data_IF_811305456214
#
_entry.id   IF_811305456214
#
_cell.length_a   1.000
_cell.length_b   1.000
_cell.length_c   1.000
_cell.angle_alpha   90.00
_cell.angle_beta   90.00
_cell.angle_gamma   90.00
#
_symmetry.space_group_name_H-M   'P 1'
#
loop_
_entity.id
_entity.type
_entity.pdbx_description
1 polymer ?
#
# COMPACT_ATOMS: atom_id res chain seq x y z
N UNK A 1 6.25 -11.11 9.31
CA UNK A 1 4.55 -11.57 9.06
C UNK A 1 5.39 -11.98 7.36
N UNK A 2 4.63 -13.27 7.14
CA UNK A 2 4.67 -13.87 5.58
C UNK A 2 3.42 -13.34 4.94
N UNK A 3 3.26 -11.93 4.36
CA UNK A 3 2.51 -11.89 2.89
C UNK A 3 2.35 -11.95 2.11
N UNK A 4 1.46 -12.65 1.57
CA UNK A 4 0.87 -13.68 0.99
C UNK A 4 -0.33 -13.26 -0.56
N UNK A 5 -0.30 -13.54 -1.48
CA UNK A 5 -0.74 -12.79 -2.65
C UNK A 5 -2.33 -13.41 -2.32
N UNK A 6 -3.36 -12.31 -3.00
CA UNK A 6 -4.51 -12.51 -2.88
C UNK A 6 -5.00 -13.09 -1.24
N UNK A 7 -4.70 -12.75 -0.47
CA UNK A 7 -4.64 -12.52 1.31
C UNK A 7 -5.21 -10.91 1.45
N UNK A 8 -6.65 -10.71 2.51
CA UNK A 8 -6.40 -9.51 2.62
C UNK A 8 -6.16 -9.25 3.74
N UNK A 9 -5.76 -7.81 4.50
CA UNK A 9 -4.36 -7.27 5.60
C UNK A 9 -5.16 -5.97 5.88
N UNK A 10 -5.21 -5.89 7.10
CA UNK A 10 -5.76 -4.45 7.72
C UNK A 10 -4.34 -3.80 7.68
N UNK A 11 -4.44 -2.55 6.67
CA UNK A 11 -3.78 -1.84 7.09
C UNK A 11 -3.65 -0.58 8.36
N UNK A 12 -2.50 -0.88 8.87
CA UNK A 12 -2.09 -0.58 10.56
C UNK A 12 -2.21 0.93 10.76
N UNK A 13 -2.17 1.95 11.91
CA UNK A 13 -1.47 2.53 11.94
C UNK A 13 -2.90 4.42 12.11
N UNK A 14 -2.87 5.46 11.51
CA UNK A 14 -3.70 6.34 11.88
C UNK A 14 -3.56 7.59 10.24
N UNK A 15 -3.55 6.95 9.01
CA UNK A 15 -3.15 7.71 7.94
C UNK A 15 -4.18 8.26 7.39
N UNK A 16 -4.14 9.65 7.55
CA UNK A 16 -4.99 10.71 7.15
C UNK A 16 -5.11 10.69 5.63
N UNK A 17 -4.39 9.95 4.64
CA UNK A 17 -4.44 9.63 3.34
C UNK A 17 -5.79 8.78 3.14
N UNK A 18 -5.63 7.45 4.10
CA UNK A 18 -6.25 6.49 3.61
C UNK A 18 -7.91 7.27 4.19
N UNK A 19 -7.60 8.45 5.23
CA UNK A 19 -9.28 8.79 6.11
C UNK A 19 -9.98 9.50 4.93
N UNK A 20 -8.89 10.24 4.24
CA UNK A 20 -9.44 10.98 3.16
C UNK A 20 -9.71 10.16 2.21
N UNK A 21 -9.30 8.86 1.24
CA UNK A 21 -10.09 8.72 0.48
C UNK A 21 -11.01 7.29 0.53
N UNK A 22 -10.63 7.06 1.44
CA UNK A 22 -11.77 5.41 1.94
C UNK A 22 -12.80 6.07 3.19
N UNK A 23 -12.45 6.96 3.67
CA UNK A 23 -13.49 6.99 5.09
C UNK A 23 -12.98 6.53 6.31
N UNK A 24 -11.54 5.90 6.05
CA UNK A 24 -11.36 5.08 7.43
C UNK A 24 -9.78 5.46 7.60
N UNK A 25 -8.88 5.46 8.45
CA UNK A 25 -7.72 5.42 8.33
C UNK A 25 -7.04 4.28 8.28
N UNK A 26 -7.58 2.88 8.22
CA UNK A 26 -7.00 1.40 8.47
C UNK A 26 -8.13 0.58 7.29
N UNK A 27 -8.01 0.90 6.55
CA UNK A 27 -8.70 0.16 5.72
C UNK A 27 -7.92 -1.37 5.56
N UNK A 28 -8.76 -1.83 4.89
CA UNK A 28 -8.58 -3.30 4.13
C UNK A 28 -8.03 -3.55 3.15
N UNK A 29 -6.79 -4.43 2.58
CA UNK A 29 -6.48 -3.91 1.22
C UNK A 29 -6.19 -5.56 0.98
N UNK A 30 -6.21 -6.20 -0.28
CA UNK A 30 -6.28 -7.40 -0.94
C UNK A 30 -5.15 -6.94 -1.37
N UNK A 31 -4.23 -7.85 -0.82
CA UNK A 31 -2.59 -8.11 -1.81
C UNK A 31 -2.75 -8.69 -3.02
N UNK A 32 -2.37 -8.24 -4.05
CA UNK A 32 -1.95 -8.73 -5.46
C UNK A 32 -0.47 -9.11 -5.40
N UNK A 33 0.79 -8.59 -5.14
CA UNK A 33 2.18 -9.02 -5.33
C UNK A 33 3.49 -8.11 -4.56
N UNK A 34 4.23 -8.12 -4.86
CA UNK A 34 5.33 -7.51 -4.80
C UNK A 34 5.19 -6.22 -5.92
N UNK A 35 5.58 -4.60 -5.35
CA UNK A 35 5.78 -3.74 -5.86
C UNK A 35 6.38 -3.97 -7.39
N UNK A 36 8.40 -4.63 -6.99
CA UNK A 36 8.94 -4.75 -7.85
C UNK A 36 8.69 -6.20 -8.52
N UNK A 37 7.70 -6.75 -8.54
CA UNK A 37 7.29 -7.91 -9.06
C UNK A 37 6.40 -7.49 -10.52
N UNK A 38 5.21 -6.77 -9.94
CA UNK A 38 4.44 -5.84 -11.02
C UNK A 38 4.56 -5.07 -11.86
N UNK A 39 5.33 -3.73 -11.30
CA UNK A 39 6.36 -2.72 -11.97
C UNK A 39 8.02 -3.19 -12.01
N UNK A 40 8.26 -2.98 -13.45
CA UNK A 40 9.54 -3.31 -13.81
C UNK A 40 10.20 -2.07 -12.97
N UNK A 41 11.09 -2.83 -11.88
CA UNK A 41 12.35 -2.01 -10.95
C UNK A 41 11.34 -1.19 -9.70
N UNK A 42 10.25 -1.63 -9.51
CA UNK A 42 9.61 -1.19 -8.11
C UNK A 42 9.03 0.66 -8.05
N UNK A 43 8.14 0.91 -7.28
CA UNK A 43 6.82 1.71 -6.99
C UNK A 43 7.94 3.37 -7.76
N UNK A 44 9.22 3.36 -6.96
CA UNK A 44 10.10 4.63 -7.48
C UNK A 44 10.37 5.04 -9.20
N UNK A 45 10.18 4.04 -9.76
CA UNK A 45 10.66 4.37 -11.46
C UNK A 45 9.36 4.64 -12.11
N UNK A 46 8.05 4.59 -11.43
CA UNK A 46 6.65 4.70 -12.05
C UNK A 46 6.33 5.74 -11.93
N UNK A 47 6.90 6.60 -12.81
CA UNK A 47 6.38 7.89 -13.02
C UNK A 47 4.75 8.47 -13.85
N UNK A 48 4.53 6.98 -14.26
CA UNK A 48 2.60 7.32 -15.10
C UNK A 48 2.16 6.81 -14.15
N UNK A 49 2.24 5.52 -13.17
CA UNK A 49 1.65 4.74 -12.18
C UNK A 49 0.59 5.56 -11.12
N UNK A 50 -0.48 5.78 -11.27
CA UNK A 50 -1.00 6.76 -10.01
C UNK A 50 -1.11 5.96 -8.65
N UNK A 51 -0.95 4.72 -8.63
CA UNK A 51 -0.97 4.25 -7.63
C UNK A 51 0.60 4.58 -6.64
N UNK A 52 1.39 4.18 -7.64
CA UNK A 52 3.24 4.38 -7.42
C UNK A 52 3.36 6.00 -7.03
N UNK A 53 2.46 7.19 -7.82
CA UNK A 53 2.35 8.40 -7.24
C UNK A 53 2.20 9.08 -6.08
N UNK A 54 0.79 8.38 -5.95
CA UNK A 54 0.02 8.72 -4.70
C UNK A 54 0.94 8.30 -3.38
N UNK A 55 1.81 6.70 -3.42
CA UNK A 55 2.42 6.00 -2.36
C UNK A 55 3.41 7.18 -2.41
N UNK A 56 4.44 7.52 -2.96
CA UNK A 56 5.28 8.61 -3.00
C UNK A 56 4.98 9.06 -2.31
N UNK A 57 3.88 10.52 -2.57
CA UNK A 57 3.31 11.37 -1.80
C UNK A 57 3.50 10.80 -0.38
N UNK A 58 2.52 9.70 -0.41
CA UNK A 58 2.43 9.61 1.30
C UNK A 58 3.65 9.00 1.84
N UNK A 59 4.64 8.61 1.22
CA UNK A 59 5.93 8.43 1.76
C UNK A 59 6.73 9.62 2.70
N UNK A 60 6.20 11.13 1.81
CA UNK A 60 6.69 12.01 2.33
C UNK A 60 6.35 12.83 3.31
N UNK A 61 4.72 12.47 3.08
CA UNK A 61 4.06 13.45 4.34
C UNK A 61 3.69 12.11 5.72
N UNK A 62 3.76 11.36 5.34
CA UNK A 62 3.26 10.37 6.88
C UNK A 62 4.69 10.04 7.13
N UNK A 63 5.68 10.16 6.57
CA UNK A 63 6.90 9.71 6.97
C UNK A 63 7.07 8.29 7.06
N UNK A 64 6.77 7.65 6.18
CA UNK A 64 6.98 6.16 5.98
C UNK A 64 8.46 5.88 4.95
N UNK A 65 9.07 4.90 5.86
CA UNK A 65 10.50 4.40 5.30
C UNK A 65 10.10 3.33 4.73
N UNK A 66 10.01 2.89 3.03
CA UNK A 66 9.43 2.53 2.64
C UNK A 66 10.46 1.18 2.75
N UNK A 67 10.46 -0.36 3.19
CA UNK A 67 11.56 -1.39 2.85
C UNK A 67 11.01 -2.69 1.79
N UNK A 68 9.90 -2.59 2.10
CA UNK A 68 9.23 -3.91 1.03
C UNK A 68 7.62 -3.77 0.60
N UNK A 69 7.87 -2.93 -0.03
CA UNK A 69 6.14 -2.04 -0.68
C UNK A 69 5.62 -3.36 -1.73
N UNK A 70 4.03 -3.68 -0.86
CA UNK A 70 2.84 -4.21 -1.77
C UNK A 70 1.79 -3.51 -2.31
N UNK A 71 1.46 -4.16 -3.63
CA UNK A 71 0.89 -3.85 -4.23
C UNK A 71 -0.43 -4.14 -4.04
N UNK A 72 -1.59 -3.84 -4.12
CA UNK A 72 -2.96 -4.45 -3.95
C UNK A 72 -4.23 -3.58 -3.98
N UNK A 73 -5.50 -3.73 -3.79
CA UNK A 73 -6.87 -3.14 -3.73
C UNK A 73 -7.20 -2.90 -2.24
N UNK A 74 -7.91 -1.85 -2.02
CA UNK A 74 -8.75 -1.15 -1.81
C UNK A 74 -9.96 -0.62 -2.13
N UNK A 75 -11.22 -1.63 -2.00
CA UNK A 75 -12.18 -0.88 -2.63
C UNK A 75 -12.55 -0.57 -3.89
N UNK A 76 -11.42 -2.01 -4.67
CA UNK A 76 -11.36 -1.98 -6.13
C UNK A 76 -10.23 -0.98 -6.43
N UNK A 77 -9.75 -0.31 -5.58
CA UNK A 77 -8.65 0.85 -6.29
C UNK A 77 -6.97 0.72 -5.74
N UNK A 78 -6.23 0.31 -6.80
CA UNK A 78 -4.82 0.15 -6.64
C UNK A 78 -3.89 0.88 -5.34
N UNK A 79 -3.84 0.55 -4.58
CA UNK A 79 -2.60 1.07 -3.40
C UNK A 79 -1.38 0.31 -3.19
N UNK A 80 -0.34 1.12 -2.82
CA UNK A 80 0.83 0.50 -2.29
C UNK A 80 0.61 0.82 -1.43
N UNK A 81 1.42 0.03 -0.14
CA UNK A 81 1.82 -0.30 1.14
C UNK A 81 3.13 -0.59 1.78
N UNK A 82 4.04 -0.05 2.40
CA UNK A 82 4.86 -1.24 2.94
C UNK A 82 4.44 -1.90 4.15
N UNK A 83 5.31 -3.29 4.08
CA UNK A 83 5.33 -4.54 4.60
C UNK A 83 5.06 -3.89 6.49
N UNK A 84 5.74 -2.90 7.04
CA UNK A 84 5.28 -2.47 8.15
C UNK A 84 4.13 -1.92 8.40
N UNK A 85 3.38 -1.37 7.24
CA UNK A 85 1.96 -0.96 7.52
C UNK A 85 0.85 -2.24 8.19
N UNK A 86 0.94 -3.51 7.56
CA UNK A 86 0.10 -4.66 7.30
C UNK A 86 -0.02 -5.05 8.59
N UNK A 87 -0.93 -5.93 8.94
CA UNK A 87 -1.21 -6.94 10.25
C UNK A 87 -2.26 -7.72 9.72
N UNK A 88 -2.56 -8.66 10.25
CA UNK A 88 -3.77 -9.68 9.59
C UNK A 88 -4.51 -9.53 10.08
N UNK A 89 -5.62 -9.59 9.14
CA UNK A 89 -6.96 -9.29 9.21
C UNK A 89 -7.73 -10.48 9.81
N UNK A 90 -8.46 -10.66 11.04
CA UNK A 90 -8.78 -11.71 11.59
C UNK A 90 -9.92 -12.58 11.14
#
# INVERSE_FOLDING_TARGET
MNIQKNKDYKIKGNSDYFKKKYGTSNPVIRIEDRDIELFSGGWGLQNGNLSCMLFGMRVGKEDINPREVWYGHVEGLGELVDSSELEENG
#
